data_IF_754903346964
#
_entry.id   IF_754903346964
#
_cell.length_a   1.000
_cell.length_b   1.000
_cell.length_c   1.000
_cell.angle_alpha   90.00
_cell.angle_beta   90.00
_cell.angle_gamma   90.00
#
_symmetry.space_group_name_H-M   'P 1'
#
loop_
_entity.id
_entity.type
_entity.pdbx_description
1 polymer ?
#
# COMPACT_ATOMS: atom_id res chain seq x y z
N UNK A 1 39.07 9.72 19.77
CA UNK A 1 38.18 8.72 19.69
C UNK A 1 36.56 8.58 19.90
N UNK A 2 35.53 9.13 18.93
CA UNK A 2 34.45 9.30 19.62
C UNK A 2 34.02 7.63 19.50
N UNK A 3 33.40 7.32 20.57
CA UNK A 3 32.55 6.14 21.45
C UNK A 3 31.86 5.85 20.17
N UNK A 4 31.34 4.45 19.63
CA UNK A 4 30.56 4.32 18.93
C UNK A 4 29.16 3.81 20.14
N UNK A 5 28.06 4.25 19.57
CA UNK A 5 26.98 4.00 20.47
C UNK A 5 26.02 2.54 19.66
N UNK A 6 26.69 1.41 20.23
CA UNK A 6 26.48 0.54 19.70
C UNK A 6 24.74 -0.14 20.24
N UNK A 7 24.59 0.80 21.30
CA UNK A 7 22.60 0.32 21.41
C UNK A 7 22.30 0.69 20.01
N UNK A 8 22.25 2.10 19.81
CA UNK A 8 21.84 3.06 18.89
C UNK A 8 21.50 2.23 17.27
N UNK A 9 23.12 1.73 17.08
CA UNK A 9 23.43 1.06 16.08
C UNK A 9 22.65 -1.08 15.96
N UNK A 10 22.55 -1.32 17.13
CA UNK A 10 21.64 -2.74 17.21
C UNK A 10 19.99 -2.11 16.92
N UNK A 11 19.68 -0.87 17.27
CA UNK A 11 17.93 -0.13 17.41
C UNK A 11 17.57 -0.09 15.62
N UNK A 12 19.24 0.58 15.36
CA UNK A 12 18.99 1.32 14.10
C UNK A 12 18.65 -0.46 12.73
N UNK A 13 19.70 -1.12 12.98
CA UNK A 13 19.63 -2.77 12.26
C UNK A 13 18.52 -3.45 12.40
N UNK A 14 17.69 -3.44 14.08
CA UNK A 14 16.59 -4.56 13.74
C UNK A 14 15.17 -3.62 13.07
N UNK A 15 15.42 -2.41 13.39
CA UNK A 15 14.52 -1.60 12.46
C UNK A 15 14.07 -1.61 11.02
N UNK A 16 15.27 -1.38 10.75
CA UNK A 16 15.67 -1.73 9.00
C UNK A 16 15.37 -3.02 8.48
N UNK A 17 15.61 -4.12 9.53
CA UNK A 17 15.52 -5.47 8.89
C UNK A 17 13.76 -5.62 9.19
N UNK A 18 13.07 -5.47 9.85
CA UNK A 18 11.90 -5.47 10.96
C UNK A 18 11.29 -4.93 8.96
N UNK A 19 11.28 -3.59 8.68
CA UNK A 19 11.06 -2.92 7.40
C UNK A 19 10.67 -3.80 6.45
N UNK A 20 12.40 -4.06 6.43
CA UNK A 20 12.79 -5.40 4.98
C UNK A 20 11.78 -6.54 4.96
N UNK A 21 11.24 -7.09 6.14
CA UNK A 21 10.05 -8.01 6.63
C UNK A 21 8.94 -7.60 5.84
N UNK A 22 8.53 -6.73 6.43
CA UNK A 22 6.79 -6.19 6.16
C UNK A 22 6.82 -5.97 4.22
N UNK A 23 7.98 -5.07 3.84
CA UNK A 23 7.61 -5.38 2.61
C UNK A 23 7.88 -6.58 1.51
N UNK A 24 8.62 -7.53 2.31
CA UNK A 24 8.42 -9.14 1.77
C UNK A 24 6.58 -9.34 1.95
N UNK A 25 6.33 -8.86 2.61
CA UNK A 25 4.48 -8.98 3.39
C UNK A 25 3.79 -8.73 2.43
N UNK A 26 4.35 -7.32 2.02
CA UNK A 26 3.20 -6.31 1.18
C UNK A 26 3.12 -7.11 -0.14
N UNK A 27 4.39 -7.75 -0.76
CA UNK A 27 4.72 -8.29 -1.45
C UNK A 27 3.98 -9.61 -2.21
N UNK A 28 4.08 -10.23 -0.95
CA UNK A 28 3.00 -11.35 -0.77
C UNK A 28 1.63 -11.40 -0.84
N UNK A 29 0.96 -10.01 0.24
CA UNK A 29 -0.87 -9.64 -0.22
C UNK A 29 -0.85 -9.46 -1.69
N UNK A 30 -0.02 -8.51 -2.84
CA UNK A 30 0.01 -8.31 -4.07
C UNK A 30 0.12 -9.42 -5.08
N UNK A 31 0.35 -10.41 -4.32
CA UNK A 31 0.23 -11.66 -5.35
C UNK A 31 -1.13 -12.18 -5.36
N UNK A 32 -1.17 -12.40 -3.67
CA UNK A 32 -2.57 -12.74 -3.30
C UNK A 32 -3.90 -12.15 -3.95
N UNK A 33 -4.06 -10.77 -4.23
CA UNK A 33 -4.90 -10.19 -4.95
C UNK A 33 -4.74 -10.01 -6.23
N UNK A 34 -3.28 -10.52 -7.07
CA UNK A 34 -3.40 -11.09 -8.21
C UNK A 34 -4.08 -12.49 -8.47
N UNK A 35 -4.16 -13.35 -7.46
CA UNK A 35 -4.24 -14.08 -8.07
C UNK A 35 -6.00 -14.64 -7.91
N UNK A 36 -6.66 -13.78 -7.13
CA UNK A 36 -7.95 -13.86 -6.53
C UNK A 36 -9.06 -12.99 -7.66
N UNK A 37 -8.55 -12.86 -8.77
CA UNK A 37 -9.23 -12.24 -9.83
C UNK A 37 -10.12 -13.29 -10.97
N UNK A 38 -10.98 -12.71 -11.47
CA UNK A 38 -12.27 -13.22 -12.44
C UNK A 38 -11.07 -14.27 -13.70
N UNK A 39 -11.23 -15.57 -13.44
CA UNK A 39 -10.13 -15.95 -14.49
C UNK A 39 -11.30 -16.51 -15.73
N UNK A 40 -10.55 -16.87 -16.62
CA UNK A 40 -11.70 -17.49 -18.00
C UNK A 40 -10.33 -18.46 -18.23
N UNK A 41 -10.78 -20.08 -18.12
CA UNK A 41 -10.33 -21.36 -18.31
C UNK A 41 -11.03 -22.21 -19.46
N UNK A 42 -10.58 -21.79 -20.87
CA UNK A 42 -11.40 -22.43 -22.12
C UNK A 42 -12.90 -22.05 -22.50
N UNK A 43 -13.54 -22.79 -21.64
CA UNK A 43 -14.79 -22.25 -21.92
C UNK A 43 -15.97 -21.95 -19.99
N UNK A 44 -14.96 -22.00 -18.89
CA UNK A 44 -15.67 -21.43 -17.81
C UNK A 44 -15.03 -20.42 -17.15
N UNK A 45 -16.04 -19.71 -16.76
CA UNK A 45 -15.68 -18.19 -15.92
C UNK A 45 -16.19 -18.57 -14.95
N UNK A 46 -14.93 -18.58 -14.06
CA UNK A 46 -15.48 -18.79 -12.40
C UNK A 46 -15.14 -16.97 -11.74
N UNK A 47 -16.22 -16.30 -11.53
CA UNK A 47 -16.19 -15.39 -10.97
C UNK A 47 -16.58 -15.86 -9.04
N UNK A 48 -15.65 -15.14 -8.45
CA UNK A 48 -16.20 -15.27 -6.45
C UNK A 48 -16.75 -14.16 -6.10
N UNK A 49 -17.70 -14.64 -5.41
CA UNK A 49 -18.76 -13.77 -5.03
C UNK A 49 -18.45 -12.84 -3.85
N UNK A 50 -17.05 -13.50 -3.00
CA UNK A 50 -16.41 -12.96 -2.18
C UNK A 50 -15.07 -11.90 -2.56
N UNK A 51 -15.46 -11.95 -3.42
CA UNK A 51 -14.17 -10.47 -4.19
C UNK A 51 -14.33 -9.24 -3.50
N UNK A 52 -15.34 -8.97 -2.96
CA UNK A 52 -15.54 -7.68 -2.31
C UNK A 52 -15.05 -8.00 -0.58
N UNK A 53 -15.46 -8.54 -0.30
CA UNK A 53 -14.57 -9.15 1.11
C UNK A 53 -13.13 -9.43 0.97
N UNK A 54 -12.57 -10.17 0.04
CA UNK A 54 -11.31 -9.85 -0.38
C UNK A 54 -10.64 -8.93 -0.13
N UNK A 55 -11.24 -8.02 -1.29
CA UNK A 55 -10.65 -6.97 -1.45
C UNK A 55 -10.62 -5.37 -0.13
N UNK A 56 -11.88 -5.43 0.57
CA UNK A 56 -11.30 -4.86 2.26
C UNK A 56 -11.05 -5.68 2.78
N UNK A 57 -10.63 -6.97 2.93
CA UNK A 57 -9.43 -7.60 3.96
C UNK A 57 -8.04 -7.05 3.73
N UNK A 58 -8.30 -7.23 2.22
CA UNK A 58 -6.76 -6.90 1.60
C UNK A 58 -5.79 -5.23 1.91
N UNK A 59 -7.36 -4.57 1.62
CA UNK A 59 -6.61 -3.48 2.05
C UNK A 59 -6.79 -2.75 3.09
N UNK A 60 -7.49 -3.68 4.18
CA UNK A 60 -6.99 -3.37 5.69
C UNK A 60 -5.94 -3.94 6.09
N UNK A 61 -5.10 -5.37 6.01
CA UNK A 61 -3.98 -5.69 6.08
C UNK A 61 -2.99 -4.56 5.65
N UNK A 62 -3.38 -4.60 4.03
CA UNK A 62 -2.11 -3.48 3.52
C UNK A 62 -1.88 -2.35 4.30
N UNK A 63 -3.08 -1.76 4.44
CA UNK A 63 -2.89 -0.08 5.45
C UNK A 63 -2.24 -0.50 6.93
N UNK A 64 -2.74 -1.63 7.31
CA UNK A 64 -1.94 -2.25 8.51
C UNK A 64 0.04 -1.89 8.58
N UNK A 65 -0.09 -2.58 7.42
CA UNK A 65 1.16 -3.30 6.94
C UNK A 65 1.86 -1.98 6.48
N UNK A 66 1.09 -0.80 5.82
CA UNK A 66 2.27 0.40 5.65
C UNK A 66 1.84 1.43 6.84
N UNK A 67 0.99 1.07 8.09
CA UNK A 67 1.14 1.96 9.47
C UNK A 67 2.18 1.43 9.97
N UNK A 68 2.57 -0.09 9.75
CA UNK A 68 3.68 -0.51 10.66
C UNK A 68 5.31 0.08 9.96
N UNK A 69 5.53 -0.30 8.54
CA UNK A 69 6.49 0.34 8.10
C UNK A 69 6.78 2.05 8.55
N UNK A 70 5.70 2.64 8.72
CA UNK A 70 6.04 3.81 9.04
C UNK A 70 6.41 4.30 10.19
N UNK A 71 5.90 3.30 11.67
CA UNK A 71 6.44 3.34 13.10
C UNK A 71 7.75 2.84 12.60
N UNK A 72 7.95 1.67 12.23
CA UNK A 72 9.33 1.65 12.34
C UNK A 72 10.57 2.16 11.45
N UNK A 73 10.35 3.26 10.78
CA UNK A 73 11.02 4.38 9.63
C UNK A 73 11.08 5.33 10.83
N UNK A 74 10.41 5.55 11.58
CA UNK A 74 10.04 6.99 12.56
C UNK A 74 11.30 5.86 13.69
N UNK A 75 11.15 4.77 14.14
CA UNK A 75 11.77 4.63 15.54
C UNK A 75 13.84 4.54 14.93
N UNK A 76 13.67 4.43 13.58
CA UNK A 76 15.15 4.22 13.06
C UNK A 76 15.45 5.73 12.94
N UNK A 77 14.48 6.50 12.55
CA UNK A 77 15.07 8.08 12.67
C UNK A 77 15.52 8.93 13.49
N UNK A 78 15.02 8.14 14.76
CA UNK A 78 14.96 8.33 16.48
C UNK A 78 16.74 8.23 16.54
N UNK A 79 17.08 6.64 15.98
CA UNK A 79 18.16 6.27 16.51
C UNK A 79 19.32 6.54 16.04
N UNK A 80 19.10 6.64 14.72
CA UNK A 80 19.70 6.52 13.34
C UNK A 80 21.51 8.45 13.67
N UNK A 81 20.57 9.21 14.34
CA UNK A 81 21.85 10.62 14.53
C UNK A 81 23.00 10.21 15.34
N UNK A 82 22.05 9.11 16.64
CA UNK A 82 23.26 8.25 17.45
C UNK A 82 23.68 7.60 17.17
N UNK A 83 23.22 6.71 16.09
CA UNK A 83 24.81 5.68 14.91
C UNK A 83 25.14 6.19 14.13
N UNK A 84 25.46 7.38 14.00
CA UNK A 84 25.93 8.74 12.59
C UNK A 84 25.28 7.82 11.72
N UNK A 85 24.03 7.25 11.47
CA UNK A 85 23.51 7.07 10.21
C UNK A 85 22.67 8.14 9.71
N UNK A 86 22.43 8.06 8.29
CA UNK A 86 21.27 8.88 7.77
C UNK A 86 19.88 8.27 7.70
N UNK A 87 19.46 9.65 8.08
CA UNK A 87 17.92 9.31 8.09
C UNK A 87 17.16 8.77 6.85
N UNK A 88 16.00 7.85 7.14
CA UNK A 88 15.22 7.35 5.86
C UNK A 88 14.36 8.60 5.94
N UNK A 89 13.74 9.06 4.78
CA UNK A 89 12.60 10.08 4.15
C UNK A 89 11.68 9.09 4.19
N UNK A 90 10.32 9.77 4.85
CA UNK A 90 9.20 9.09 4.31
C UNK A 90 7.96 9.84 4.41
N UNK A 91 7.73 9.46 2.66
CA UNK A 91 6.27 10.35 2.16
C UNK A 91 5.07 8.93 2.40
N UNK A 92 3.73 9.68 3.25
CA UNK A 92 2.87 8.86 2.70
C UNK A 92 2.48 9.86 2.06
N UNK A 93 1.23 9.14 0.79
CA UNK A 93 0.17 9.69 -0.23
C UNK A 93 -0.87 9.64 0.28
N UNK A 94 -1.51 10.65 0.97
CA UNK A 94 -2.80 10.39 1.29
C UNK A 94 -3.33 9.83 -0.14
N UNK A 95 -4.57 9.14 0.58
CA UNK A 95 -5.71 8.38 -0.11
C UNK A 95 -6.38 9.31 -0.90
N UNK A 96 -6.87 10.20 -1.85
CA UNK A 96 -7.71 11.33 -2.25
C UNK A 96 -9.15 10.77 -1.54
N UNK A 97 -10.06 11.43 -0.19
CA UNK A 97 -11.59 11.00 0.07
C UNK A 97 -12.26 10.37 -0.95
N UNK A 98 -12.97 9.38 -0.63
CA UNK A 98 -13.95 8.83 -1.74
C UNK A 98 -14.75 9.31 -1.81
N UNK A 99 -15.26 10.84 -1.35
CA UNK A 99 -16.06 11.79 -1.55
C UNK A 99 -15.57 12.20 -3.48
N UNK A 100 -14.04 12.66 -3.11
CA UNK A 100 -13.42 13.26 -4.19
C UNK A 100 -13.15 12.03 -5.31
N UNK A 101 -13.70 11.09 -5.52
CA UNK A 101 -13.25 10.01 -6.68
C UNK A 101 -14.46 9.65 -6.88
N UNK A 102 -15.65 9.69 -5.98
CA UNK A 102 -17.15 9.88 -6.62
C UNK A 102 -17.54 11.40 -7.04
N UNK A 103 -16.75 12.28 -6.98
CA UNK A 103 -17.28 13.42 -7.70
C UNK A 103 -16.13 13.64 -9.04
N UNK A 104 -15.03 13.19 -9.37
CA UNK A 104 -13.87 12.96 -10.51
C UNK A 104 -14.81 11.99 -10.87
N UNK A 105 -15.16 10.85 -10.37
CA UNK A 105 -16.10 9.53 -11.77
C UNK A 105 -17.24 10.39 -12.27
N UNK A 106 -17.94 11.20 -11.70
CA UNK A 106 -19.61 11.68 -11.72
C UNK A 106 -18.98 12.63 -13.08
N UNK A 107 -17.61 13.50 -12.54
CA UNK A 107 -17.16 14.59 -13.59
C UNK A 107 -17.08 13.77 -14.81
N UNK A 108 -15.96 12.58 -14.67
CA UNK A 108 -15.83 11.89 -16.24
C UNK A 108 -17.02 11.23 -17.09
N UNK A 109 -17.91 10.79 -16.30
CA UNK A 109 -19.38 10.03 -16.89
C UNK A 109 -19.94 11.13 -17.53
N UNK A 110 -20.03 11.97 -17.23
CA UNK A 110 -20.69 13.40 -17.71
C UNK A 110 -19.93 14.06 -18.54
N UNK A 111 -18.87 14.12 -18.89
CA UNK A 111 -18.14 14.44 -19.61
C UNK A 111 -17.54 12.78 -21.13
N UNK A 112 -18.76 12.26 -21.20
CA UNK A 112 -18.31 11.23 -21.92
C UNK A 112 -19.45 11.69 -23.20
N UNK A 113 -19.22 12.09 -24.54
CA UNK A 113 -20.39 12.57 -25.38
C UNK A 113 -21.62 11.54 -25.67
N UNK A 114 -22.80 12.00 -24.98
CA UNK A 114 -23.90 11.58 -25.25
C UNK A 114 -23.73 11.07 -26.64
N UNK A 115 -24.28 9.79 -26.67
CA UNK A 115 -24.75 9.42 -28.11
C UNK A 115 -25.61 10.33 -28.51
N UNK A 116 -25.87 10.89 -29.61
CA UNK A 116 -26.59 11.30 -30.35
C UNK A 116 -27.80 10.46 -30.62
N UNK A 117 -28.85 10.53 -30.21
CA UNK A 117 -30.09 9.32 -30.33
C UNK A 117 -30.25 10.10 -32.22
N UNK A 118 -30.46 8.79 -32.83
CA UNK A 118 -30.77 8.67 -34.04
C UNK A 118 -31.82 9.65 -34.30
N UNK A 119 -32.05 10.47 -35.34
CA UNK A 119 -33.07 10.96 -35.38
C UNK A 119 -33.75 10.52 -36.73
N UNK A 120 -35.23 10.83 -36.71
CA UNK A 120 -36.34 10.10 -36.99
C UNK A 120 -36.41 9.55 -38.57
#
# INVERSE_FOLDING_TARGET
MKELNYDAIGRCIVAKRTIGQLIDELAHLRHLATRNSVYLLEDELSMHDSMVECAATLATETRRIYDEIYSQALEYNRWAPLAEYPTISVTRHPLPHTDTVQKELVFMINKAPGHAAPDA
#
